data_IF_990459195119
#
_entry.id   IF_990459195119
#
_cell.length_a   1.000
_cell.length_b   1.000
_cell.length_c   1.000
_cell.angle_alpha   90.00
_cell.angle_beta   90.00
_cell.angle_gamma   90.00
#
_symmetry.space_group_name_H-M   'P 1'
#
loop_
_entity.id
_entity.type
_entity.pdbx_description
1 polymer ?
#
# COMPACT_ATOMS: atom_id res chain seq x y z
N UNK A 1 3.59 -21.98 -22.94
CA UNK A 1 4.18 -21.08 -22.27
C UNK A 1 4.32 -19.66 -22.65
N UNK A 2 2.92 -18.93 -21.97
CA UNK A 2 2.71 -17.69 -22.80
C UNK A 2 3.31 -16.47 -22.42
N UNK A 3 3.38 -15.09 -22.64
CA UNK A 3 4.27 -14.17 -22.81
C UNK A 3 4.20 -14.17 -20.86
N UNK A 4 5.05 -13.17 -20.21
CA UNK A 4 4.98 -12.58 -18.94
C UNK A 4 5.09 -11.47 -19.17
N UNK A 5 4.13 -10.65 -18.32
CA UNK A 5 4.35 -9.44 -18.10
C UNK A 5 4.97 -8.82 -17.19
N UNK A 6 5.60 -8.10 -17.20
CA UNK A 6 6.60 -7.21 -15.96
C UNK A 6 5.73 -5.89 -15.41
N UNK A 7 4.57 -6.15 -14.35
CA UNK A 7 4.23 -4.72 -13.63
C UNK A 7 5.04 -4.01 -12.61
N UNK A 8 5.01 -2.61 -14.08
CA UNK A 8 5.81 -1.69 -12.94
C UNK A 8 4.50 -0.52 -12.51
N UNK A 9 4.40 -1.20 -11.33
CA UNK A 9 3.28 0.20 -10.64
C UNK A 9 3.97 1.08 -9.26
N UNK A 10 3.81 2.29 -10.30
CA UNK A 10 4.17 3.27 -9.04
C UNK A 10 3.06 3.82 -8.31
N UNK A 11 3.28 3.13 -7.03
CA UNK A 11 1.95 3.57 -5.90
C UNK A 11 2.95 4.68 -5.38
N UNK A 12 2.61 5.59 -4.65
CA UNK A 12 2.74 6.61 -2.99
C UNK A 12 4.01 5.73 -2.13
N UNK A 13 4.94 5.77 -1.82
CA UNK A 13 5.65 4.81 -1.14
C UNK A 13 4.49 4.40 0.13
N UNK A 14 4.49 3.49 0.85
CA UNK A 14 3.71 2.97 2.11
C UNK A 14 4.76 3.18 3.30
N UNK A 15 4.74 4.66 3.65
CA UNK A 15 5.84 4.65 5.28
C UNK A 15 4.86 3.99 6.10
N UNK A 16 6.07 2.87 6.16
CA UNK A 16 5.53 2.15 7.81
C UNK A 16 5.63 3.16 8.90
N UNK A 17 4.42 3.34 9.43
CA UNK A 17 4.25 3.80 10.56
C UNK A 17 4.39 3.31 11.53
N UNK A 18 6.19 2.96 12.36
CA UNK A 18 6.24 2.96 13.32
C UNK A 18 7.08 3.89 14.41
N UNK A 19 6.81 4.83 14.97
CA UNK A 19 6.93 4.97 15.69
C UNK A 19 6.31 6.39 16.28
N UNK A 20 5.10 6.47 17.04
CA UNK A 20 4.76 7.74 17.41
C UNK A 20 3.92 7.85 19.02
N UNK A 21 4.33 8.22 20.37
CA UNK A 21 4.54 9.19 21.22
C UNK A 21 5.28 8.84 22.18
N UNK A 22 5.92 10.03 22.81
CA UNK A 22 6.54 10.32 23.58
C UNK A 22 5.76 11.54 24.52
N UNK A 23 5.51 10.97 25.75
CA UNK A 23 5.10 12.12 27.06
C UNK A 23 6.16 13.03 27.81
N UNK A 24 6.17 14.06 28.04
CA UNK A 24 7.11 15.02 28.65
C UNK A 24 7.57 14.49 30.05
N UNK A 25 8.39 14.79 30.94
CA UNK A 25 8.92 14.60 31.74
C UNK A 25 10.79 15.64 32.35
N UNK A 26 10.54 16.56 32.93
CA UNK A 26 11.15 17.30 33.42
C UNK A 26 12.27 16.35 34.32
N UNK A 27 13.62 16.60 34.32
CA UNK A 27 15.04 15.90 35.02
C UNK A 27 16.32 16.74 34.75
N UNK A 28 16.87 17.81 35.90
CA UNK A 28 18.45 18.23 35.56
C UNK A 28 19.38 17.38 36.12
N UNK A 29 20.95 17.06 35.77
CA UNK A 29 21.41 16.17 36.52
C UNK A 29 22.70 16.38 35.48
N UNK A 30 24.25 16.93 35.61
CA UNK A 30 25.45 16.97 35.30
C UNK A 30 26.14 15.56 35.76
N UNK A 31 26.88 14.87 35.15
CA UNK A 31 27.76 14.29 35.67
C UNK A 31 28.84 12.91 34.58
N UNK A 32 29.82 13.56 34.50
CA UNK A 32 31.11 13.07 33.47
C UNK A 32 31.06 11.89 33.78
N UNK A 33 31.41 10.91 32.05
CA UNK A 33 32.37 9.59 32.23
C UNK A 33 31.71 9.22 31.10
N UNK A 34 33.29 8.83 30.37
CA UNK A 34 33.07 8.71 29.08
C UNK A 34 32.58 7.04 28.50
N UNK A 35 31.99 6.77 27.70
CA UNK A 35 32.04 5.24 27.41
C UNK A 35 32.29 5.28 25.51
N UNK A 36 32.75 4.10 25.11
CA UNK A 36 33.44 3.55 24.10
C UNK A 36 32.21 3.20 22.91
N UNK A 37 32.50 3.28 21.97
CA UNK A 37 31.85 3.81 20.80
C UNK A 37 30.98 2.34 20.39
N UNK A 38 30.08 1.98 21.16
CA UNK A 38 28.69 0.94 20.62
C UNK A 38 27.58 1.55 19.54
N UNK A 39 28.01 2.15 18.35
CA UNK A 39 26.79 2.24 17.65
C UNK A 39 25.55 1.77 17.59
N UNK A 40 24.72 2.23 18.32
CA UNK A 40 23.26 1.93 18.78
C UNK A 40 22.59 2.94 17.98
N UNK A 41 21.90 2.21 16.76
CA UNK A 41 20.91 3.38 16.14
C UNK A 41 19.85 3.90 17.30
N UNK A 42 19.79 5.04 17.53
CA UNK A 42 19.03 5.51 18.18
C UNK A 42 18.41 6.54 16.83
N UNK A 43 17.53 5.75 16.46
CA UNK A 43 16.92 6.55 14.99
C UNK A 43 15.69 8.00 15.22
N UNK A 44 16.41 8.96 15.54
CA UNK A 44 16.39 10.10 15.73
C UNK A 44 15.35 10.17 14.69
N UNK A 45 13.56 10.47 14.92
CA UNK A 45 12.82 11.54 13.47
C UNK A 45 13.34 12.04 12.73
N UNK A 46 12.57 11.31 11.90
CA UNK A 46 13.42 12.04 10.33
C UNK A 46 12.68 13.61 10.44
N UNK A 47 13.32 14.54 9.91
CA UNK A 47 13.11 15.70 9.79
C UNK A 47 11.89 15.94 9.06
N UNK A 48 11.45 15.34 8.54
CA UNK A 48 9.96 14.67 7.40
C UNK A 48 8.83 14.30 8.93
N UNK A 49 9.17 13.22 9.75
CA UNK A 49 8.21 13.27 10.61
C UNK A 49 7.90 14.45 11.55
N UNK A 50 9.38 14.88 12.23
CA UNK A 50 8.80 16.11 12.81
C UNK A 50 7.51 16.83 12.29
N UNK A 51 8.07 17.51 10.74
CA UNK A 51 7.27 18.22 10.27
C UNK A 51 6.17 18.01 9.40
N UNK A 52 5.46 16.61 9.80
CA UNK A 52 4.78 16.33 8.76
C UNK A 52 3.21 16.70 8.88
N UNK A 53 3.01 17.32 10.35
CA UNK A 53 1.62 17.75 10.65
C UNK A 53 1.64 19.72 10.39
N UNK A 54 2.72 19.93 10.72
CA UNK A 54 2.75 21.64 10.01
C UNK A 54 2.85 21.17 7.98
N UNK A 55 3.57 20.44 7.58
CA UNK A 55 3.06 20.18 6.03
C UNK A 55 1.61 19.77 5.98
N UNK A 56 0.71 18.82 6.35
CA UNK A 56 -0.51 18.45 6.35
C UNK A 56 -1.58 19.68 6.41
N UNK A 57 -1.00 20.79 7.66
CA UNK A 57 -2.07 21.42 7.82
C UNK A 57 -1.84 22.69 6.74
N UNK A 58 -0.53 22.85 6.31
CA UNK A 58 -0.32 24.02 5.21
C UNK A 58 -1.04 23.69 4.00
N UNK A 59 -0.85 22.09 3.59
CA UNK A 59 -1.50 21.73 2.66
C UNK A 59 -3.47 21.70 2.67
N UNK A 60 -3.69 21.58 3.94
CA UNK A 60 -5.34 21.86 3.88
C UNK A 60 -5.37 23.03 3.83
N UNK A 61 -5.06 24.15 4.75
CA UNK A 61 -5.19 25.32 4.56
C UNK A 61 -4.79 26.27 3.49
N UNK A 62 -3.78 25.73 2.16
CA UNK A 62 -3.71 25.72 0.68
C UNK A 62 -4.70 25.17 -0.25
N UNK A 63 -5.28 24.64 0.11
CA UNK A 63 -6.51 23.72 -0.74
C UNK A 63 -5.55 22.63 -1.31
N UNK A 64 -4.76 22.27 -1.35
CA UNK A 64 -3.69 21.36 -2.31
C UNK A 64 -4.36 20.06 -1.95
N UNK A 65 -5.39 19.30 -0.68
CA UNK A 65 -6.40 18.30 -0.51
C UNK A 65 -7.33 18.61 0.68
N UNK A 66 -8.12 18.02 0.39
CA UNK A 66 -9.49 18.02 1.43
C UNK A 66 -9.81 17.02 1.68
N UNK A 67 -10.23 16.79 2.39
CA UNK A 67 -11.91 15.35 2.96
C UNK A 67 -13.01 15.57 2.03
N UNK A 68 -12.65 14.61 1.39
CA UNK A 68 -14.61 14.41 0.14
C UNK A 68 -15.44 14.44 1.15
N UNK A 69 -16.68 15.58 0.51
CA UNK A 69 -17.89 15.41 1.13
C UNK A 69 -17.69 15.76 2.52
N UNK A 70 -16.39 17.04 2.91
CA UNK A 70 -16.10 17.64 4.26
C UNK A 70 -17.53 17.95 5.08
N UNK A 71 -18.13 18.95 4.23
CA UNK A 71 -19.42 19.76 4.74
C UNK A 71 -20.66 18.72 5.52
N UNK A 72 -20.68 17.50 4.72
CA UNK A 72 -21.49 16.55 5.34
C UNK A 72 -20.85 15.48 6.02
N UNK A 73 -19.52 15.56 6.76
CA UNK A 73 -19.09 14.93 7.89
C UNK A 73 -17.98 14.31 7.21
N UNK A 74 -17.59 14.22 5.81
CA UNK A 74 -16.73 13.28 4.85
C UNK A 74 -17.12 11.83 4.97
N UNK A 75 -15.99 11.31 4.18
CA UNK A 75 -16.04 9.97 4.18
C UNK A 75 -14.84 9.42 4.43
N UNK A 76 -13.78 9.15 5.08
CA UNK A 76 -12.44 8.31 5.43
C UNK A 76 -12.22 7.82 4.18
N UNK A 77 -11.13 8.21 3.33
CA UNK A 77 -10.45 7.36 2.67
C UNK A 77 -11.09 8.03 0.85
N UNK A 78 -11.70 8.71 0.90
CA UNK A 78 -12.03 9.91 -0.14
C UNK A 78 -11.67 11.27 -0.05
N UNK A 79 -10.94 11.95 -1.02
CA UNK A 79 -10.09 13.21 -0.93
C UNK A 79 -10.35 14.00 -1.97
N UNK A 80 -10.96 15.27 -1.96
CA UNK A 80 -10.40 16.43 -3.21
C UNK A 80 -9.16 17.08 -3.37
N UNK A 81 -8.68 17.03 -4.11
CA UNK A 81 -7.73 17.62 -4.47
C UNK A 81 -8.35 19.25 -4.98
N UNK A 82 -7.88 20.51 -4.45
CA UNK A 82 -7.81 21.71 -4.84
C UNK A 82 -7.40 22.34 -5.98
N UNK A 83 -7.00 23.32 -6.13
CA UNK A 83 -6.78 23.82 -7.43
C UNK A 83 -4.90 23.88 -8.10
N UNK A 84 -4.12 23.68 -6.47
CA UNK A 84 -2.56 23.51 -6.62
C UNK A 84 -2.21 22.17 -6.98
N UNK A 85 -3.36 21.38 -5.97
CA UNK A 85 -3.33 19.78 -5.80
C UNK A 85 -3.18 19.51 -6.86
N UNK A 86 -4.71 19.98 -7.84
CA UNK A 86 -4.96 19.29 -9.76
C UNK A 86 -3.71 19.96 -9.99
N UNK A 87 -3.03 20.98 -10.42
CA UNK A 87 -1.88 20.86 -10.94
C UNK A 87 -0.82 20.29 -10.69
N UNK A 88 -0.19 20.33 -9.38
CA UNK A 88 0.30 19.38 -9.18
C UNK A 88 0.46 17.71 -9.41
N UNK A 89 -0.71 17.34 -9.40
CA UNK A 89 -0.76 16.00 -9.87
C UNK A 89 -1.04 16.34 -11.12
N UNK A 90 -1.47 16.94 -11.83
CA UNK A 90 -1.13 16.86 -13.23
C UNK A 90 0.27 17.14 -14.14
N UNK A 91 1.04 17.76 -13.24
CA UNK A 91 2.60 18.14 -13.78
C UNK A 91 2.90 16.69 -13.22
N UNK A 92 2.85 16.11 -12.53
CA UNK A 92 3.10 14.26 -11.99
C UNK A 92 2.66 13.55 -12.63
N UNK A 93 1.49 13.39 -13.17
CA UNK A 93 1.19 12.67 -14.75
C UNK A 93 2.06 12.87 -15.71
N UNK A 94 2.19 13.89 -16.12
CA UNK A 94 2.56 14.55 -17.24
C UNK A 94 4.11 14.08 -17.49
N UNK A 95 4.66 14.09 -16.15
CA UNK A 95 6.51 14.15 -16.12
C UNK A 95 6.40 12.35 -16.24
N UNK A 96 5.16 11.56 -15.49
CA UNK A 96 5.41 9.90 -15.52
C UNK A 96 5.32 9.86 -17.49
N UNK A 97 4.12 9.89 -17.94
CA UNK A 97 3.91 10.00 -19.58
C UNK A 97 5.46 10.28 -20.13
N UNK A 98 5.95 11.08 -20.08
CA UNK A 98 7.32 11.73 -20.37
C UNK A 98 8.34 10.94 -20.28
N UNK A 99 8.61 10.18 -19.02
CA UNK A 99 9.81 9.62 -18.73
C UNK A 99 9.78 7.46 -18.85
N UNK A 100 8.24 7.49 -19.05
CA UNK A 100 7.97 5.52 -19.40
C UNK A 100 7.42 5.70 -20.76
N UNK A 101 5.82 6.04 -20.97
CA UNK A 101 5.67 5.97 -22.27
C UNK A 101 5.93 6.51 -23.18
N UNK A 102 6.50 7.89 -22.99
CA UNK A 102 7.47 8.32 -24.67
C UNK A 102 8.37 8.14 -24.62
N UNK A 103 9.72 7.84 -23.96
CA UNK A 103 10.61 7.35 -23.77
C UNK A 103 10.90 6.19 -24.06
N UNK A 104 10.03 4.69 -23.58
CA UNK A 104 9.82 3.36 -24.65
C UNK A 104 9.02 3.60 -25.52
N UNK A 105 7.85 4.05 -25.93
CA UNK A 105 7.11 4.74 -26.89
C UNK A 105 6.39 3.46 -26.59
N UNK A 106 5.40 3.24 -25.49
CA UNK A 106 4.54 2.45 -25.11
C UNK A 106 3.06 2.98 -25.15
N UNK A 107 1.93 1.99 -25.79
CA UNK A 107 0.96 2.44 -26.41
C UNK A 107 0.04 2.46 -24.89
N UNK A 108 -0.42 3.90 -24.84
CA UNK A 108 -1.02 4.41 -23.69
C UNK A 108 -2.86 3.69 -24.26
N UNK A 109 -3.19 3.52 -23.46
CA UNK A 109 -5.13 3.03 -23.19
C UNK A 109 -5.44 3.80 -22.20
N UNK A 110 -7.13 3.76 -22.27
CA UNK A 110 -7.89 4.42 -21.25
C UNK A 110 -9.14 3.43 -21.19
N UNK A 111 -8.90 2.37 -20.40
CA UNK A 111 -10.34 1.48 -20.16
C UNK A 111 -11.38 1.40 -18.99
N UNK A 112 -12.61 1.29 -19.01
CA UNK A 112 -13.63 1.50 -18.38
C UNK A 112 -13.51 1.59 -16.71
N UNK A 113 -14.21 1.91 -15.51
CA UNK A 113 -13.90 1.97 -14.31
C UNK A 113 -14.61 0.71 -13.99
N UNK A 114 -15.31 0.77 -14.60
CA UNK A 114 -16.63 -0.56 -14.16
C UNK A 114 -16.40 -2.01 -14.53
N UNK A 115 -15.83 -2.89 -14.05
CA UNK A 115 -15.56 -4.27 -14.31
C UNK A 115 -16.89 -5.34 -14.34
N UNK A 116 -17.08 -6.25 -15.39
CA UNK A 116 -18.36 -7.52 -14.84
C UNK A 116 -17.74 -8.30 -14.09
N UNK A 117 -18.43 -9.12 -13.28
CA UNK A 117 -17.90 -9.92 -12.48
C UNK A 117 -17.02 -11.05 -12.97
N UNK A 118 -17.45 -11.70 -14.15
CA UNK A 118 -16.51 -12.49 -14.53
C UNK A 118 -15.23 -12.26 -15.21
N UNK A 119 -14.67 -11.31 -15.31
CA UNK A 119 -13.68 -10.35 -15.29
C UNK A 119 -12.67 -10.79 -14.21
N UNK A 120 -13.18 -10.33 -12.86
CA UNK A 120 -12.59 -9.90 -11.69
C UNK A 120 -12.82 -11.49 -11.16
N UNK A 121 -13.35 -12.19 -11.60
CA UNK A 121 -13.46 -13.85 -11.28
C UNK A 121 -12.46 -14.48 -11.60
N UNK A 122 -12.13 -14.50 -13.40
CA UNK A 122 -11.38 -14.84 -14.28
C UNK A 122 -9.44 -15.18 -13.37
N UNK A 123 -9.43 -13.31 -13.00
CA UNK A 123 -8.20 -13.06 -12.57
C UNK A 123 -7.90 -13.28 -11.16
N UNK A 124 -9.19 -13.84 -10.52
CA UNK A 124 -8.93 -14.21 -8.97
C UNK A 124 -9.23 -13.30 -7.69
N UNK A 125 -9.19 -12.05 -8.64
CA UNK A 125 -9.75 -10.94 -7.34
C UNK A 125 -11.17 -11.31 -6.38
N UNK A 126 -12.01 -11.75 -7.08
CA UNK A 126 -13.31 -12.06 -6.50
C UNK A 126 -12.85 -13.10 -5.49
N UNK A 127 -11.59 -13.75 -5.32
CA UNK A 127 -11.92 -14.73 -4.45
C UNK A 127 -10.84 -14.64 -3.26
N UNK A 128 -9.84 -13.51 -3.94
CA UNK A 128 -8.17 -13.28 -2.96
C UNK A 128 -8.39 -11.94 -2.91
N UNK A 129 -8.69 -11.40 -3.57
CA UNK A 129 -8.77 -9.81 -2.87
C UNK A 129 -9.63 -9.41 -1.54
N UNK A 130 -9.51 -9.65 -0.64
CA UNK A 130 -9.70 -9.83 0.65
C UNK A 130 -8.71 -9.79 1.67
N UNK A 131 -9.20 -8.46 2.75
CA UNK A 131 -8.21 -8.56 3.88
C UNK A 131 -9.04 -9.35 4.76
N UNK A 132 -8.36 -9.72 5.88
CA UNK A 132 -9.13 -10.56 7.44
C UNK A 132 -9.59 -8.74 8.08
N UNK A 133 -10.97 -9.23 8.77
CA UNK A 133 -11.19 -8.05 10.04
C UNK A 133 -12.13 -8.99 10.39
N UNK A 134 -11.37 -8.39 12.03
CA UNK A 134 -12.08 -8.43 13.55
C UNK A 134 -12.63 -7.24 13.87
N UNK A 135 -13.62 -7.94 14.47
CA UNK A 135 -14.58 -6.63 15.20
C UNK A 135 -14.74 -6.83 16.36
N UNK A 136 -14.96 -5.77 17.48
CA UNK A 136 -14.94 -5.72 18.57
C UNK A 136 -16.27 -6.73 19.13
N UNK A 137 -16.19 -7.54 20.24
CA UNK A 137 -16.90 -8.26 20.69
C UNK A 137 -18.37 -7.12 21.35
N UNK A 138 -18.18 -5.85 22.19
CA UNK A 138 -18.83 -5.58 22.53
C UNK A 138 -19.60 -4.27 21.48
N UNK A 139 -19.06 -4.37 20.13
CA UNK A 139 -19.70 -3.04 19.58
C UNK A 139 -19.21 -3.31 17.78
N UNK A 140 -20.36 -3.79 17.00
CA UNK A 140 -19.82 -4.29 16.36
C UNK A 140 -19.57 -3.18 14.89
N UNK A 141 -19.72 -2.33 15.07
CA UNK A 141 -19.22 -0.96 14.49
C UNK A 141 -17.97 -0.51 14.42
N UNK A 142 -17.09 -1.39 15.75
CA UNK A 142 -16.12 -1.04 15.73
C UNK A 142 -15.34 -2.16 14.89
N UNK A 143 -14.51 -1.85 13.95
CA UNK A 143 -13.63 -3.19 13.15
C UNK A 143 -11.97 -2.65 12.94
N UNK A 144 -11.40 -3.90 12.50
CA UNK A 144 -9.80 -3.51 12.73
C UNK A 144 -9.55 -4.63 11.74
N UNK A 145 -8.52 -3.76 10.60
CA UNK A 145 -7.80 -5.02 9.81
C UNK A 145 -6.56 -6.23 10.72
N UNK A 146 -6.82 -6.96 10.14
CA UNK A 146 -6.73 -8.14 11.13
C UNK A 146 -5.12 -7.89 11.42
N UNK A 147 -4.55 -8.19 10.33
CA UNK A 147 -2.96 -7.93 10.22
C UNK A 147 -1.93 -6.70 10.66
N UNK A 148 -2.66 -5.45 10.46
CA UNK A 148 -2.36 -4.33 10.61
C UNK A 148 -2.78 -3.40 12.38
N UNK A 149 -3.57 -4.48 13.06
CA UNK A 149 -4.08 -4.46 14.45
C UNK A 149 -2.93 -5.40 15.19
N UNK A 150 -2.39 -6.28 14.47
CA UNK A 150 -1.15 -7.38 14.77
C UNK A 150 -0.12 -6.70 14.82
N UNK A 151 0.36 -6.03 13.85
CA UNK A 151 1.69 -5.02 13.50
C UNK A 151 1.63 -4.43 14.64
N UNK A 152 0.52 -3.25 15.00
CA UNK A 152 0.40 -1.96 15.72
C UNK A 152 0.90 -2.65 17.27
N UNK A 153 -0.15 -4.12 17.46
CA UNK A 153 0.35 -4.37 18.87
C UNK A 153 1.61 -5.40 19.07
N UNK A 154 2.37 -5.66 18.21
CA UNK A 154 4.07 -6.21 18.24
C UNK A 154 4.40 -5.22 18.30
N UNK A 155 4.58 -3.83 17.72
CA UNK A 155 5.40 -2.33 18.26
C UNK A 155 5.03 -1.95 19.39
N UNK A 156 4.01 -2.20 19.73
CA UNK A 156 3.53 -1.52 21.31
C UNK A 156 4.74 -2.02 22.16
N UNK A 157 4.37 -3.89 22.46
CA UNK A 157 5.66 -5.06 22.80
C UNK A 157 6.94 -4.45 22.67
N UNK A 158 7.03 -4.38 21.60
CA UNK A 158 8.82 -4.15 21.23
C UNK A 158 9.09 -2.62 22.09
N UNK A 159 8.45 -1.71 22.44
CA UNK A 159 8.76 -0.62 23.14
C UNK A 159 8.59 -0.77 24.49
N UNK A 160 7.55 -1.75 25.23
CA UNK A 160 8.43 -2.08 26.45
C UNK A 160 9.66 -2.23 27.17
N UNK A 161 9.73 -1.72 28.23
CA UNK A 161 11.33 -1.20 28.80
C UNK A 161 11.74 -2.63 29.67
N UNK A 162 11.17 -3.67 29.83
CA UNK A 162 11.77 -5.24 29.89
C UNK A 162 11.27 -6.43 29.09
N UNK A 163 11.72 -6.43 27.60
CA UNK A 163 11.45 -7.34 26.73
C UNK A 163 12.91 -8.05 26.89
N UNK A 164 12.34 -9.09 26.54
CA UNK A 164 13.71 -9.65 26.55
C UNK A 164 15.02 -10.19 25.22
N UNK A 165 15.95 -10.28 24.46
CA UNK A 165 16.44 -10.44 23.61
C UNK A 165 15.28 -11.37 22.41
N UNK A 166 15.31 -12.33 23.03
CA UNK A 166 14.59 -13.46 22.13
C UNK A 166 13.22 -13.20 22.08
N UNK A 167 12.20 -12.31 23.15
CA UNK A 167 10.98 -11.88 22.74
C UNK A 167 10.79 -10.75 21.70
N UNK A 168 11.91 -9.92 21.51
CA UNK A 168 12.46 -8.66 20.57
C UNK A 168 12.77 -9.67 19.08
N UNK A 169 13.00 -10.86 18.80
CA UNK A 169 13.14 -11.49 17.81
C UNK A 169 11.98 -12.31 17.22
N UNK A 170 11.55 -12.79 18.33
CA UNK A 170 9.64 -13.31 18.19
C UNK A 170 9.12 -11.97 17.86
N UNK A 171 8.62 -11.24 18.09
CA UNK A 171 7.53 -9.95 18.07
C UNK A 171 8.46 -9.69 16.19
N UNK A 172 9.34 -9.38 16.26
CA UNK A 172 9.95 -8.70 14.77
C UNK A 172 9.52 -9.83 13.91
N UNK A 173 9.48 -11.03 13.94
CA UNK A 173 9.30 -11.88 12.84
C UNK A 173 8.01 -11.58 12.98
N UNK A 174 7.07 -12.00 13.79
CA UNK A 174 5.60 -11.74 13.82
C UNK A 174 5.06 -10.82 13.21
N UNK A 175 5.61 -9.33 13.14
CA UNK A 175 4.94 -8.49 12.82
C UNK A 175 5.11 -8.56 11.36
N UNK A 176 6.74 -9.04 10.96
CA UNK A 176 6.90 -8.99 9.08
C UNK A 176 6.48 -9.59 8.66
N UNK A 177 5.56 -10.48 9.41
CA UNK A 177 4.76 -11.75 8.85
C UNK A 177 3.18 -11.71 8.78
N UNK A 178 2.61 -10.42 9.47
CA UNK A 178 1.67 -9.92 9.50
C UNK A 178 0.40 -10.11 8.67
N UNK A 179 1.12 -9.76 6.97
CA UNK A 179 0.37 -9.94 5.93
C UNK A 179 -0.03 -11.23 5.40
N UNK A 180 0.89 -11.97 5.51
CA UNK A 180 1.01 -13.79 5.09
C UNK A 180 0.41 -14.74 5.91
N UNK A 181 -0.13 -14.26 7.13
CA UNK A 181 -1.04 -15.33 7.84
C UNK A 181 -2.26 -15.72 7.43
N UNK A 182 -2.93 -17.01 7.55
CA UNK A 182 -3.97 -17.58 7.17
C UNK A 182 -4.64 -16.82 8.10
N UNK A 183 -6.00 -17.51 8.24
CA UNK A 183 -7.17 -17.21 8.98
C UNK A 183 -7.09 -17.73 10.30
N UNK A 184 -6.30 -19.27 9.94
CA UNK A 184 -6.44 -19.83 11.58
C UNK A 184 -5.01 -19.47 12.25
N UNK A 185 -3.73 -18.96 11.79
CA UNK A 185 -2.61 -18.48 11.61
C UNK A 185 -2.93 -17.50 12.68
N UNK A 186 -4.13 -16.39 12.24
CA UNK A 186 -4.35 -15.07 13.02
C UNK A 186 -5.21 -15.38 14.23
N UNK A 187 -5.97 -16.14 14.55
CA UNK A 187 -6.64 -16.91 15.00
C UNK A 187 -5.65 -17.30 16.41
N UNK A 188 -5.15 -18.19 16.08
CA UNK A 188 -4.03 -18.61 17.19
C UNK A 188 -3.45 -17.66 17.68
N UNK A 189 -2.72 -16.36 16.87
CA UNK A 189 -1.96 -15.51 17.25
C UNK A 189 -2.54 -15.15 18.28
N UNK A 190 -3.85 -14.35 17.76
CA UNK A 190 -4.40 -13.25 18.49
C UNK A 190 -4.54 -13.98 19.66
N UNK A 191 -5.13 -15.42 20.10
CA UNK A 191 -5.13 -15.68 21.39
C UNK A 191 -4.04 -16.14 22.04
N UNK A 192 -3.12 -16.17 21.35
CA UNK A 192 -1.58 -16.23 21.99
C UNK A 192 -0.97 -15.07 22.73
N UNK A 193 -1.26 -14.08 22.21
CA UNK A 193 -0.69 -12.58 22.55
C UNK A 193 -1.92 -11.96 22.59
N UNK A 194 -2.99 -12.62 23.39
CA UNK A 194 -4.25 -12.09 24.18
C UNK A 194 -4.28 -10.93 23.18
N UNK A 195 -4.41 -10.73 22.04
CA UNK A 195 -5.12 -9.55 21.24
C UNK A 195 -6.54 -8.87 21.40
N UNK A 196 -6.70 -7.46 22.05
CA UNK A 196 -8.01 -6.85 22.33
C UNK A 196 -8.33 -5.68 21.93
N UNK A 197 -9.56 -5.42 21.52
CA UNK A 197 -9.52 -3.61 20.85
C UNK A 197 -8.87 -2.35 21.60
N UNK A 198 -8.37 -2.03 20.43
CA UNK A 198 -7.61 -0.71 21.57
C UNK A 198 -8.29 0.01 21.97
N UNK A 199 -9.51 0.29 21.13
CA UNK A 199 -10.23 1.43 22.07
C UNK A 199 -11.01 1.22 23.68
N UNK A 200 -11.83 -0.01 23.20
CA UNK A 200 -11.64 -0.37 24.43
C UNK A 200 -11.46 -1.35 25.50
N UNK A 201 -10.71 -2.51 25.11
CA UNK A 201 -10.64 -3.36 25.60
C UNK A 201 -10.98 -4.96 25.48
N UNK A 202 -11.95 -4.91 24.78
CA UNK A 202 -12.96 -5.69 24.89
C UNK A 202 -12.27 -7.07 24.52
N UNK A 203 -12.77 -7.86 24.24
CA UNK A 203 -12.27 -9.30 23.24
C UNK A 203 -12.78 -8.66 21.46
N UNK A 204 -11.91 -9.54 20.61
CA UNK A 204 -12.38 -9.59 19.10
C UNK A 204 -12.77 -10.45 18.89
N UNK A 205 -13.60 -10.70 17.68
CA UNK A 205 -14.30 -11.81 16.87
C UNK A 205 -13.41 -12.18 15.81
N UNK A 206 -13.50 -13.75 15.62
CA UNK A 206 -12.53 -14.42 14.91
C UNK A 206 -12.61 -13.70 13.56
N UNK A 207 -11.05 -13.65 12.86
CA UNK A 207 -10.72 -13.04 11.72
C UNK A 207 -11.57 -13.65 10.47
N UNK A 208 -13.02 -12.57 9.93
CA UNK A 208 -13.47 -12.94 8.69
C UNK A 208 -13.28 -12.41 7.44
N UNK A 209 -13.26 -12.97 6.10
CA UNK A 209 -12.43 -12.01 4.88
C UNK A 209 -13.60 -11.19 4.72
N UNK A 210 -12.97 -10.16 4.23
CA UNK A 210 -13.96 -8.69 3.68
C UNK A 210 -12.90 -8.38 2.19
N UNK A 211 -13.93 -8.33 1.28
CA UNK A 211 -13.75 -8.54 -0.07
C UNK A 211 -13.46 -7.07 -0.12
N UNK A 212 -12.58 -6.46 -0.78
CA UNK A 212 -11.94 -5.18 -1.32
C UNK A 212 -12.60 -4.41 -2.16
N UNK A 213 -13.30 -5.13 -3.00
CA UNK A 213 -13.31 -4.32 -4.19
C UNK A 213 -15.44 -3.72 -3.93
N UNK A 214 -15.31 -2.69 -4.77
CA UNK A 214 -16.61 -1.73 -4.62
C UNK A 214 -17.64 -2.21 -5.49
N UNK A 215 -18.68 -3.12 -5.08
CA UNK A 215 -19.39 -3.77 -5.57
C UNK A 215 -20.64 -2.80 -6.67
N UNK A 216 -20.96 -3.05 -7.91
CA UNK A 216 -21.83 -1.96 -8.64
C UNK A 216 -22.81 -2.91 -9.80
N UNK A 217 -24.20 -2.84 -9.09
CA UNK A 217 -24.90 -3.29 -9.89
C UNK A 217 -24.79 -2.96 -11.45
N UNK A 218 -24.98 -3.07 -12.43
CA UNK A 218 -24.94 -2.77 -14.46
C UNK A 218 -25.71 -2.85 -14.33
N UNK A 219 -26.71 -2.09 -14.95
CA UNK A 219 -28.03 -1.97 -15.62
C UNK A 219 -29.44 -1.41 -14.86
N UNK A 220 -30.17 -1.51 -15.11
CA UNK A 220 -31.30 -0.86 -14.32
C UNK A 220 -32.43 -2.25 -13.73
N UNK A 221 -31.91 -3.24 -14.22
CA UNK A 221 -32.55 -4.75 -13.48
C UNK A 221 -31.30 -4.92 -12.21
N UNK A 222 -29.82 -4.81 -12.30
CA UNK A 222 -29.27 -4.93 -11.43
C UNK A 222 -28.57 -6.08 -10.79
N UNK A 223 -29.49 -7.32 -12.52
CA UNK A 223 -28.89 -8.90 -12.92
C UNK A 223 -27.54 -8.92 -12.62
N UNK A 224 -26.97 -7.87 -13.50
CA UNK A 224 -25.47 -8.18 -13.84
C UNK A 224 -24.65 -7.38 -12.60
N UNK A 225 -23.96 -8.21 -11.96
CA UNK A 225 -22.61 -7.76 -10.91
C UNK A 225 -21.64 -7.47 -11.60
N UNK A 226 -21.18 -6.52 -11.26
CA UNK A 226 -19.86 -5.71 -11.84
C UNK A 226 -19.30 -4.92 -10.39
N UNK A 227 -18.36 -4.43 -10.54
CA UNK A 227 -17.35 -3.79 -9.56
C UNK A 227 -16.80 -2.70 -10.32
N UNK A 228 -15.85 -2.04 -9.15
CA UNK A 228 -15.29 -0.80 -9.60
C UNK A 228 -13.71 -1.63 -9.49
N UNK A 229 -13.14 -1.24 -10.52
CA UNK A 229 -12.17 -1.96 -10.79
C UNK A 229 -10.87 -1.48 -9.75
N UNK A 230 -10.30 -2.93 -8.86
CA UNK A 230 -9.34 -2.73 -8.00
C UNK A 230 -7.95 -2.20 -8.35
N UNK A 231 -7.50 -2.18 -10.01
CA UNK A 231 -6.70 -2.07 -10.56
C UNK A 231 -6.72 -1.62 -12.09
N UNK A 232 -5.66 -0.72 -13.05
CA UNK A 232 -5.93 -0.80 -13.84
C UNK A 232 -5.65 -1.99 -15.07
N UNK A 233 -4.32 -2.68 -15.01
CA UNK A 233 -3.50 -3.74 -15.63
C UNK A 233 -4.66 -4.79 -16.19
N UNK A 234 -5.78 -4.82 -15.51
CA UNK A 234 -7.15 -5.73 -16.38
C UNK A 234 -7.84 -5.14 -17.80
N UNK A 235 -7.61 -3.94 -17.77
CA UNK A 235 -8.02 -3.41 -18.47
C UNK A 235 -6.85 -3.39 -20.05
N UNK A 236 -6.09 -2.99 -19.33
CA UNK A 236 -4.49 -4.02 -20.59
C UNK A 236 -4.70 -5.29 -20.99
N UNK A 237 -4.87 -6.38 -20.44
CA UNK A 237 -4.57 -7.47 -20.71
C UNK A 237 -5.96 -8.23 -21.33
N UNK A 238 -7.26 -7.10 -21.18
CA UNK A 238 -8.59 -7.77 -22.50
C UNK A 238 -8.05 -7.19 -23.43
N UNK A 239 -7.24 -5.82 -23.58
CA UNK A 239 -6.72 -5.32 -25.24
C UNK A 239 -5.45 -5.49 -25.45
N UNK A 240 -4.76 -6.97 -25.14
CA UNK A 240 -3.79 -7.28 -25.59
C UNK A 240 -3.19 -7.81 -26.38
N UNK A 241 -4.41 -8.28 -27.52
CA UNK A 241 -4.90 -8.89 -29.08
C UNK A 241 -4.56 -7.53 -29.37
N UNK A 242 -5.51 -6.63 -29.64
CA UNK A 242 -5.48 -5.36 -30.30
C UNK A 242 -3.99 -4.88 -30.32
N UNK A 243 -3.74 -4.54 -29.02
CA UNK A 243 -2.34 -4.30 -28.64
C UNK A 243 -1.08 -4.77 -29.65
N UNK A 244 -1.32 -6.01 -29.72
CA UNK A 244 -0.24 -6.61 -30.23
C UNK A 244 0.08 -6.79 -31.63
N UNK A 245 -1.54 -6.61 -32.04
CA UNK A 245 -1.61 -6.27 -33.79
C UNK A 245 -1.18 -5.10 -34.51
N UNK A 246 -1.13 -3.67 -33.29
CA UNK A 246 -0.88 -2.56 -33.69
C UNK A 246 1.07 -2.76 -33.69
N UNK A 247 1.45 -3.57 -32.39
CA UNK A 247 2.64 -3.56 -32.65
C UNK A 247 3.33 -4.68 -33.78
N UNK A 248 2.83 -5.14 -35.08
CA UNK A 248 2.90 -5.97 -36.11
C UNK A 248 3.08 -7.48 -35.77
N UNK A 249 2.83 -8.09 -34.44
CA UNK A 249 2.94 -9.03 -33.49
C UNK A 249 4.10 -9.26 -33.38
N UNK A 250 5.10 -8.32 -32.90
CA UNK A 250 6.28 -8.46 -31.81
C UNK A 250 6.50 -8.48 -30.32
N UNK A 251 7.26 -8.90 -30.30
CA UNK A 251 7.65 -8.63 -28.72
C UNK A 251 9.30 -8.63 -28.82
N UNK A 252 9.96 -7.12 -28.21
CA UNK A 252 8.67 -6.76 -26.19
C UNK A 252 7.81 -5.75 -27.22
N UNK A 253 6.88 -5.48 -25.80
CA UNK A 253 6.12 -3.70 -26.46
C UNK A 253 5.82 -3.77 -24.81
N UNK A 254 5.01 -2.17 -24.77
CA UNK A 254 4.64 -1.87 -23.71
C UNK A 254 3.28 -1.33 -23.96
N UNK A 255 2.70 -1.35 -22.91
CA UNK A 255 1.06 -1.41 -22.83
C UNK A 255 1.48 -0.29 -21.28
N UNK A 256 0.72 0.52 -21.63
CA UNK A 256 0.69 1.81 -20.12
C UNK A 256 -0.87 1.88 -20.24
N UNK A 257 -1.49 2.66 -18.77
CA UNK A 257 -2.58 2.88 -18.26
C UNK A 257 -2.72 4.00 -17.14
N UNK A 258 -3.05 4.87 -17.60
CA UNK A 258 -3.11 5.98 -15.92
C UNK A 258 -4.82 6.09 -16.04
N UNK A 259 -5.36 5.95 -14.87
CA UNK A 259 -6.61 5.86 -14.31
C UNK A 259 -6.62 5.67 -13.13
N UNK A 260 -8.16 5.90 -12.54
CA UNK A 260 -8.68 5.37 -11.49
C UNK A 260 -8.78 4.51 -10.91
N UNK A 261 -9.12 3.57 -9.53
CA UNK A 261 -8.65 2.84 -9.31
C UNK A 261 -8.88 2.94 -7.83
N UNK A 262 -10.08 1.92 -7.53
CA UNK A 262 -10.59 1.62 -6.05
C UNK A 262 -11.04 0.79 -5.19
N UNK A 263 -10.58 0.65 -3.98
CA UNK A 263 -9.98 0.00 -2.71
C UNK A 263 -10.86 -0.07 -1.58
N UNK A 264 -12.01 -0.87 -1.34
CA UNK A 264 -12.99 -0.67 -0.10
C UNK A 264 -12.21 -0.93 1.21
N UNK A 265 -10.96 -0.24 1.56
CA UNK A 265 -10.53 -0.14 2.58
C UNK A 265 -10.88 -0.08 3.85
N UNK A 266 -10.61 -0.97 4.61
CA UNK A 266 -11.59 -1.56 5.95
C UNK A 266 -11.31 -0.27 6.79
N UNK A 267 -9.94 0.31 7.22
CA UNK A 267 -9.32 1.39 7.42
C UNK A 267 -8.65 2.17 6.92
N UNK A 268 -8.68 3.20 6.28
CA UNK A 268 -8.27 4.43 5.45
C UNK A 268 -7.51 5.18 6.66
N UNK A 269 -6.67 4.90 7.15
CA UNK A 269 -6.09 6.08 8.22
C UNK A 269 -4.42 6.34 6.98
N UNK A 270 -4.27 7.42 7.75
CA UNK A 270 -2.97 7.75 7.20
C UNK A 270 -3.54 9.33 6.38
N UNK A 271 -4.12 9.89 5.68
CA UNK A 271 -4.35 10.87 4.64
C UNK A 271 -4.23 10.17 3.39
N UNK A 272 -3.47 10.76 2.90
CA UNK A 272 -3.46 10.44 0.91
C UNK A 272 -2.04 8.93 0.99
N UNK A 273 -2.07 8.64 1.65
CA UNK A 273 -1.56 7.36 1.54
C UNK A 273 -2.34 6.07 1.89
N UNK A 274 -3.23 6.22 2.60
CA UNK A 274 -4.29 5.06 2.18
C UNK A 274 -5.81 5.52 1.38
N UNK A 275 -6.29 5.33 0.55
CA UNK A 275 -7.46 6.24 -0.02
C UNK A 275 -8.09 4.74 -0.66
N UNK A 276 -9.67 5.16 -0.71
CA UNK A 276 -10.64 3.72 -1.59
C UNK A 276 -10.32 4.10 -2.89
N UNK A 277 -10.00 6.01 -3.23
CA UNK A 277 -10.33 6.17 -4.74
C UNK A 277 -9.08 6.81 -4.90
N UNK A 278 -8.19 6.45 -5.79
CA UNK A 278 -6.79 6.93 -5.90
C UNK A 278 -6.31 7.14 -7.42
N UNK A 279 -5.35 7.65 -8.17
CA UNK A 279 -4.85 7.14 -9.86
C UNK A 279 -3.91 6.76 -9.79
N UNK A 280 -3.51 6.02 -10.27
CA UNK A 280 -2.65 4.61 -10.84
C UNK A 280 -1.95 5.17 -11.84
N UNK A 281 -1.02 4.77 -12.54
CA UNK A 281 0.02 4.50 -13.57
C UNK A 281 1.14 3.21 -13.46
N UNK A 282 -0.19 2.48 -14.34
CA UNK A 282 0.43 1.33 -14.67
C UNK A 282 0.86 0.84 -15.58
N UNK A 283 2.11 0.12 -16.03
CA UNK A 283 2.58 -0.33 -17.25
C UNK A 283 2.71 -2.18 -17.39
N UNK A 284 2.17 -2.67 -17.76
CA UNK A 284 2.52 -3.99 -19.09
C UNK A 284 3.14 -3.93 -19.86
N UNK A 285 4.95 -4.59 -19.39
CA UNK A 285 5.54 -4.76 -20.43
C UNK A 285 6.11 -6.57 -20.77
N UNK A 286 5.34 -6.70 -22.17
CA UNK A 286 5.33 -8.15 -22.48
C UNK A 286 6.35 -8.24 -23.11
N UNK A 287 7.19 -9.03 -22.60
CA UNK A 287 8.17 -10.14 -23.30
C UNK A 287 8.48 -11.63 -23.52
N UNK A 288 9.46 -12.06 -24.32
CA UNK A 288 9.26 -13.22 -24.62
C UNK A 288 10.10 -14.03 -23.43
N UNK A 289 9.54 -14.72 -23.26
CA UNK A 289 10.46 -15.63 -21.36
C UNK A 289 11.47 -16.12 -21.64
N UNK A 290 11.93 -16.29 -22.86
CA UNK A 290 13.35 -16.47 -23.53
C UNK A 290 14.20 -15.76 -23.04
N UNK A 291 13.93 -14.14 -23.36
CA UNK A 291 14.53 -13.45 -23.51
C UNK A 291 14.07 -12.14 -22.68
N UNK A 292 14.68 -12.65 -21.30
CA UNK A 292 14.44 -11.27 -20.59
C UNK A 292 15.50 -10.61 -20.26
N UNK A 293 15.66 -9.74 -21.07
CA UNK A 293 17.11 -8.55 -21.38
C UNK A 293 15.88 -7.53 -21.87
N UNK A 294 16.90 -5.91 -21.37
CA UNK A 294 16.42 -4.85 -21.57
C UNK A 294 17.39 -3.86 -22.37
N UNK A 295 17.63 -3.59 -23.63
CA UNK A 295 18.66 -2.97 -24.60
C UNK A 295 19.27 -2.42 -23.52
N UNK A 296 18.40 -1.15 -22.94
CA UNK A 296 18.49 0.08 -22.20
C UNK A 296 18.97 0.26 -21.19
N UNK A 297 19.47 -1.35 -20.22
CA UNK A 297 19.67 -1.22 -19.57
C UNK A 297 21.12 -0.84 -18.78
N UNK A 298 22.00 -0.76 -19.82
CA UNK A 298 22.93 0.11 -19.60
C UNK A 298 22.99 1.30 -19.11
N UNK A 299 21.67 2.66 -19.64
CA UNK A 299 21.77 3.90 -19.03
C UNK A 299 21.47 3.99 -17.71
N UNK A 300 20.70 3.00 -17.49
CA UNK A 300 20.77 2.91 -15.62
C UNK A 300 21.50 1.98 -14.51
N UNK A 301 22.57 1.08 -15.37
CA UNK A 301 23.19 0.33 -14.52
C UNK A 301 24.16 0.70 -13.78
N UNK A 302 24.56 2.00 -13.49
CA UNK A 302 25.31 2.78 -12.85
C UNK A 302 24.78 3.54 -11.51
N UNK A 303 23.63 3.45 -11.52
CA UNK A 303 22.71 4.36 -10.92
C UNK A 303 23.02 3.17 -9.04
N UNK A 304 23.48 3.73 -8.02
CA UNK A 304 22.94 3.58 -6.57
C UNK A 304 22.19 3.61 -6.04
N UNK A 305 21.14 2.21 -5.79
CA UNK A 305 19.78 2.00 -5.22
C UNK A 305 20.11 1.52 -3.84
N UNK A 306 19.25 2.05 -2.74
CA UNK A 306 19.49 1.04 -1.88
C UNK A 306 18.28 0.06 -2.03
N UNK A 307 19.10 -1.45 -2.07
CA UNK A 307 17.86 -2.55 -2.50
C UNK A 307 17.87 -3.29 -1.02
N UNK A 308 16.40 -4.02 -1.12
CA UNK A 308 16.43 -4.67 0.44
C UNK A 308 16.03 -6.06 -0.25
N UNK A 309 16.97 -6.92 -0.45
CA UNK A 309 16.59 -8.48 -0.63
C UNK A 309 16.10 -9.46 0.10
N UNK A 310 14.76 -10.01 -0.17
CA UNK A 310 14.02 -11.46 0.54
C UNK A 310 14.90 -12.10 1.27
N UNK A 311 15.98 -12.76 1.23
CA UNK A 311 16.62 -13.04 2.21
C UNK A 311 17.11 -12.33 3.18
N UNK A 312 17.42 -10.95 2.94
CA UNK A 312 17.83 -10.09 4.38
C UNK A 312 16.75 -9.88 5.01
N UNK A 313 15.83 -9.29 4.19
CA UNK A 313 14.43 -9.28 5.10
C UNK A 313 14.17 -10.54 6.00
N UNK A 314 13.65 -11.81 5.28
CA UNK A 314 14.02 -12.74 6.27
C UNK A 314 15.01 -12.93 7.71
N UNK A 315 15.74 -12.72 7.15
CA UNK A 315 17.11 -12.42 8.50
C UNK A 315 16.80 -11.19 9.58
N UNK A 316 16.06 -10.35 9.00
CA UNK A 316 15.85 -9.27 10.22
C UNK A 316 17.35 -8.41 9.44
N UNK A 317 17.78 -8.58 8.88
CA UNK A 317 18.66 -7.34 8.40
C UNK A 317 18.93 -6.46 7.77
N UNK A 318 19.70 -5.01 7.77
CA UNK A 318 19.12 -3.75 6.81
C UNK A 318 19.63 -3.63 5.24
N UNK A 319 18.93 -2.53 4.71
CA UNK A 319 19.52 -2.41 3.49
C UNK A 319 21.21 -2.51 3.01
N UNK A 320 21.23 -2.83 1.49
CA UNK A 320 22.73 -2.65 1.40
C UNK A 320 22.88 -1.19 0.02
N UNK A 321 24.17 -0.41 0.43
CA UNK A 321 24.39 0.59 -0.63
C UNK A 321 24.76 -0.01 -2.05
#
# INVERSE_FOLDING_TARGET
>A
GGPVAILAQVTAPQVGASGLRGGEGLGTGLGAGAPAASAAPTSAMSDFERNRKELEDLCRRRFFFRQGSEIYGGVSGFYTYGPPGCALKTNIIHQWRNHFIIEEQMMEIEDTNIMPHPVLKASGHVDRFSDFLVRDSGDEKKFYRADKLLEDVMDAKLKEKDITPDKVKEYTVVRNQADAYSKEELSEIFQKYAIKSPDSGNNLTEPEPFNLMFPTPIGPSGTIQGYLRPETAQGIFLNYKFCLEQNANKLPFGIAQVGKSFRNEIAPRQGLTRQREFTQAEIEYFVKPTAKQHPKFKTVANLKLLLFSSPRQLAGESHEE
#
